data_IF_559224392735
#
_entry.id   IF_559224392735
#
_cell.length_a   1.000
_cell.length_b   1.000
_cell.length_c   1.000
_cell.angle_alpha   90.00
_cell.angle_beta   90.00
_cell.angle_gamma   90.00
#
_symmetry.space_group_name_H-M   'P 1'
#
loop_
_entity.id
_entity.type
_entity.pdbx_description
1 polymer ?
#
# COMPACT_ATOMS: atom_id res chain seq x y z
N UNK A 1 -9.00 -24.33 -81.29
CA UNK A 1 -9.73 -23.08 -80.97
C UNK A 1 -10.20 -23.68 -79.35
N UNK A 2 -9.08 -23.15 -78.46
CA UNK A 2 -8.48 -22.36 -77.82
C UNK A 2 -8.93 -21.36 -77.59
N UNK A 3 -9.74 -21.42 -76.55
CA UNK A 3 -9.59 -20.23 -75.04
C UNK A 3 -10.48 -20.51 -74.34
N UNK A 4 -10.23 -21.33 -72.96
CA UNK A 4 -9.05 -20.62 -71.74
C UNK A 4 -9.81 -19.10 -71.63
N UNK A 5 -10.86 -19.23 -70.40
CA UNK A 5 -10.60 -17.75 -69.54
C UNK A 5 -11.53 -18.26 -68.29
N UNK A 6 -10.36 -18.83 -67.35
CA UNK A 6 -10.25 -18.89 -66.26
C UNK A 6 -9.41 -17.74 -65.26
N UNK A 7 -10.54 -17.14 -65.08
CA UNK A 7 -10.20 -15.83 -64.41
C UNK A 7 -11.64 -15.17 -63.42
N UNK A 8 -11.44 -14.88 -62.38
CA UNK A 8 -10.26 -15.13 -61.31
C UNK A 8 -10.76 -14.75 -59.69
N UNK A 9 -11.27 -16.01 -59.31
CA UNK A 9 -11.84 -16.22 -58.16
C UNK A 9 -10.65 -15.96 -57.20
N UNK A 10 -10.14 -14.53 -56.99
CA UNK A 10 -9.34 -14.63 -55.43
C UNK A 10 -9.21 -13.54 -55.19
N UNK A 11 -9.38 -13.20 -53.51
CA UNK A 11 -9.59 -11.81 -53.29
C UNK A 11 -10.08 -11.44 -51.94
N UNK A 12 -10.86 -12.75 -51.43
CA UNK A 12 -11.78 -12.58 -50.13
C UNK A 12 -11.21 -13.32 -48.92
N UNK A 13 -10.36 -13.59 -48.27
CA UNK A 13 -9.92 -14.48 -47.39
C UNK A 13 -8.85 -14.16 -46.53
N UNK A 14 -8.05 -13.01 -47.12
CA UNK A 14 -7.50 -12.05 -45.91
C UNK A 14 -7.76 -10.83 -44.58
N UNK A 15 -9.37 -10.51 -45.31
CA UNK A 15 -9.90 -9.26 -44.16
C UNK A 15 -10.38 -9.86 -42.69
N UNK A 16 -10.36 -11.15 -42.17
CA UNK A 16 -10.97 -11.66 -41.34
C UNK A 16 -9.98 -11.47 -40.03
N UNK A 17 -8.82 -11.35 -40.22
CA UNK A 17 -7.54 -12.16 -39.35
C UNK A 17 -7.27 -10.49 -38.73
N UNK A 18 -7.76 -9.37 -39.81
CA UNK A 18 -6.85 -8.11 -39.30
C UNK A 18 -7.48 -7.40 -38.75
N UNK A 19 -9.28 -7.50 -38.91
CA UNK A 19 -10.23 -6.87 -37.93
C UNK A 19 -9.60 -7.68 -36.24
N UNK A 20 -9.71 -8.77 -36.36
CA UNK A 20 -9.73 -9.37 -35.05
C UNK A 20 -8.54 -9.13 -34.46
N UNK A 21 -7.31 -8.87 -35.21
CA UNK A 21 -5.91 -8.21 -34.39
C UNK A 21 -5.94 -7.12 -34.20
N UNK A 22 -7.01 -5.99 -34.95
CA UNK A 22 -7.36 -4.56 -34.56
C UNK A 22 -7.79 -4.47 -33.13
N UNK A 23 -9.00 -5.33 -33.03
CA UNK A 23 -9.72 -4.71 -32.11
C UNK A 23 -8.38 -5.33 -30.67
N UNK A 24 -8.17 -6.90 -30.67
CA UNK A 24 -6.68 -7.25 -29.82
C UNK A 24 -5.93 -6.17 -29.21
N UNK A 25 -5.07 -5.12 -30.33
CA UNK A 25 -4.67 -4.24 -30.07
C UNK A 25 -4.99 -2.83 -29.11
N UNK A 26 -6.41 -2.62 -29.66
CA UNK A 26 -6.56 -1.33 -29.39
C UNK A 26 -7.10 -2.14 -27.60
N UNK A 27 -7.40 -2.88 -27.38
CA UNK A 27 -7.58 -3.64 -25.95
C UNK A 27 -6.36 -3.94 -25.06
N UNK A 28 -5.26 -4.18 -25.55
CA UNK A 28 -4.43 -4.22 -25.07
C UNK A 28 -3.42 -2.55 -24.80
N UNK A 29 -3.41 -1.38 -26.03
CA UNK A 29 -3.31 -0.23 -25.64
C UNK A 29 -4.15 0.39 -24.45
N UNK A 30 -5.36 -0.07 -24.25
CA UNK A 30 -6.10 0.65 -23.30
C UNK A 30 -5.50 0.07 -21.92
N UNK A 31 -5.12 -1.21 -21.57
CA UNK A 31 -4.90 -2.20 -20.32
C UNK A 31 -3.52 -1.51 -20.35
N UNK A 32 -2.78 -1.41 -21.09
CA UNK A 32 -1.31 -0.80 -20.45
C UNK A 32 -1.65 0.72 -20.10
N UNK A 33 -2.21 1.43 -20.60
CA UNK A 33 -2.73 2.37 -19.53
C UNK A 33 -3.42 2.24 -18.41
N UNK A 34 -4.58 1.37 -18.54
CA UNK A 34 -5.38 1.60 -17.32
C UNK A 34 -4.69 1.01 -15.93
N UNK A 35 -4.05 -0.27 -15.85
CA UNK A 35 -3.39 -1.42 -15.17
C UNK A 35 -2.28 -0.82 -14.28
N UNK A 36 -1.37 -0.07 -14.93
CA UNK A 36 -0.66 1.23 -14.39
C UNK A 36 -1.45 1.74 -13.33
N UNK A 37 -2.50 2.82 -13.72
CA UNK A 37 -2.96 3.46 -13.17
C UNK A 37 -3.87 3.39 -12.19
N UNK A 38 -4.79 1.86 -12.13
CA UNK A 38 -5.40 1.19 -11.20
C UNK A 38 -4.45 0.59 -10.33
N UNK A 39 -3.25 0.04 -10.59
CA UNK A 39 -2.06 -0.77 -9.54
C UNK A 39 -1.61 0.58 -8.45
N UNK A 40 -1.60 1.80 -9.42
CA UNK A 40 -1.12 2.88 -9.04
C UNK A 40 -1.99 3.75 -7.54
N UNK A 41 -3.49 3.74 -8.08
CA UNK A 41 -4.71 4.04 -6.87
C UNK A 41 -4.54 3.22 -5.97
N UNK A 42 -4.25 1.78 -5.98
CA UNK A 42 -3.94 0.79 -5.13
C UNK A 42 -3.12 1.10 -4.39
N UNK A 43 -2.05 1.28 -4.90
CA UNK A 43 -0.81 1.24 -3.92
C UNK A 43 -0.87 2.52 -3.04
N UNK A 44 -1.40 3.82 -3.62
CA UNK A 44 -1.71 4.92 -2.69
C UNK A 44 -2.95 4.48 -1.55
N UNK A 45 -4.13 4.17 -1.85
CA UNK A 45 -4.87 3.71 -0.96
C UNK A 45 -3.89 2.60 0.09
N UNK A 46 -3.09 1.78 -0.41
CA UNK A 46 -2.74 1.06 0.54
C UNK A 46 -1.55 1.83 1.64
N UNK A 47 -1.05 2.39 0.70
CA UNK A 47 -0.11 2.93 1.94
C UNK A 47 -0.65 4.38 3.02
N UNK A 48 -1.59 4.78 2.56
CA UNK A 48 -2.32 5.68 3.46
C UNK A 48 -3.28 4.77 4.12
N UNK A 49 -4.00 3.58 3.89
CA UNK A 49 -4.30 2.75 4.67
C UNK A 49 -3.36 2.33 6.03
N UNK A 50 -1.72 1.48 5.64
CA UNK A 50 -1.03 1.45 6.33
C UNK A 50 -0.83 2.46 7.44
N UNK A 51 -0.89 3.36 6.56
CA UNK A 51 -0.20 5.02 7.34
C UNK A 51 -1.45 5.33 8.46
N UNK A 52 -2.01 5.38 8.53
CA UNK A 52 -3.49 5.44 9.24
C UNK A 52 -3.55 4.92 10.68
N UNK A 53 -3.30 3.20 9.92
CA UNK A 53 -3.41 2.24 11.28
C UNK A 53 -2.56 2.47 11.99
N UNK A 54 -1.38 2.42 11.37
CA UNK A 54 0.05 2.72 11.82
C UNK A 54 -0.35 3.82 13.38
N UNK A 55 -0.23 4.66 12.84
CA UNK A 55 -0.98 6.37 13.69
C UNK A 55 -1.50 6.58 14.75
N UNK A 56 -2.60 5.40 14.44
CA UNK A 56 -4.02 5.14 15.45
C UNK A 56 -3.21 4.33 16.69
N UNK A 57 -2.34 3.47 15.78
CA UNK A 57 -1.71 2.42 16.97
C UNK A 57 -0.48 2.83 18.23
N UNK A 58 0.35 3.79 17.31
CA UNK A 58 0.92 4.76 18.08
C UNK A 58 0.55 5.55 18.88
N UNK A 59 -0.60 6.22 18.60
CA UNK A 59 -1.48 6.76 19.25
C UNK A 59 -1.91 6.78 20.73
N UNK A 60 -2.83 5.25 20.65
CA UNK A 60 -3.22 4.44 21.59
C UNK A 60 -1.74 3.63 22.39
N UNK A 61 -0.94 3.13 21.90
CA UNK A 61 -0.14 2.82 22.71
C UNK A 61 0.85 3.79 23.08
N UNK A 62 0.77 5.10 22.92
CA UNK A 62 1.61 6.46 23.94
C UNK A 62 0.37 6.74 24.66
N UNK A 63 -0.74 6.40 24.94
CA UNK A 63 -1.96 6.65 25.56
C UNK A 63 -1.37 5.49 27.15
N UNK A 64 -1.21 4.52 26.11
CA UNK A 64 -1.32 3.57 27.33
C UNK A 64 0.03 3.65 28.05
N UNK A 65 0.88 3.86 27.71
CA UNK A 65 2.68 4.30 27.83
C UNK A 65 2.50 5.76 29.01
N UNK A 66 1.48 6.29 28.90
CA UNK A 66 1.63 7.28 29.56
C UNK A 66 0.52 7.27 30.51
N UNK A 67 0.28 5.80 31.32
CA UNK A 67 -0.49 5.74 32.59
C UNK A 67 0.98 5.77 33.40
N UNK A 68 0.58 5.98 34.75
CA UNK A 68 1.91 6.47 35.61
C UNK A 68 2.68 5.41 35.57
N UNK A 69 1.74 3.89 36.15
CA UNK A 69 2.05 2.65 36.49
C UNK A 69 2.98 1.78 35.56
N UNK A 70 2.49 2.15 34.14
CA UNK A 70 2.86 1.43 32.98
C UNK A 70 4.80 1.16 32.57
N UNK A 71 5.49 0.25 32.16
CA UNK A 71 6.79 0.75 32.09
C UNK A 71 6.34 0.98 30.53
N UNK A 72 7.69 1.22 29.78
CA UNK A 72 7.09 1.90 28.28
C UNK A 72 7.58 0.36 27.07
N UNK A 73 7.85 -0.38 27.32
CA UNK A 73 7.59 -2.04 27.30
C UNK A 73 6.55 -2.11 27.06
N UNK A 74 5.87 -2.11 28.38
CA UNK A 74 4.21 -2.74 27.57
C UNK A 74 3.62 -1.58 26.85
N UNK A 75 3.66 -0.27 26.14
CA UNK A 75 3.37 0.10 25.24
C UNK A 75 3.44 -0.22 23.85
N UNK A 76 4.81 -0.63 23.88
CA UNK A 76 5.56 -0.79 22.92
C UNK A 76 4.78 -2.46 22.44
N UNK A 77 4.93 -3.62 23.30
CA UNK A 77 4.21 -4.36 23.31
C UNK A 77 2.83 -4.31 22.82
N UNK A 78 2.04 -3.53 23.37
CA UNK A 78 0.58 -3.15 23.22
C UNK A 78 0.30 -2.67 21.88
N UNK A 79 1.09 -1.95 21.21
CA UNK A 79 1.24 -1.22 19.95
C UNK A 79 1.35 -2.11 19.22
N UNK A 80 2.60 -3.15 19.36
CA UNK A 80 2.71 -4.06 18.08
C UNK A 80 1.56 -5.21 18.12
N UNK A 81 1.39 -5.25 19.12
CA UNK A 81 -0.43 -6.17 19.42
C UNK A 81 -1.34 -5.49 18.38
N UNK A 82 -1.61 -4.45 18.35
CA UNK A 82 -2.81 -4.02 17.54
C UNK A 82 -2.17 -3.94 16.20
N UNK A 83 -0.95 -3.38 15.98
CA UNK A 83 -0.76 -3.55 14.71
C UNK A 83 -0.84 -4.86 13.83
N UNK A 84 -0.34 -5.97 14.80
CA UNK A 84 -0.40 -7.21 14.36
C UNK A 84 -1.92 -8.23 14.03
N UNK A 85 -2.62 -7.17 14.75
CA UNK A 85 -4.21 -7.81 15.09
C UNK A 85 -5.17 -6.60 13.41
N UNK A 86 -4.30 -5.34 13.17
CA UNK A 86 -5.22 -4.75 12.34
C UNK A 86 -4.04 -4.96 10.81
N UNK A 87 -3.04 -5.38 10.82
CA UNK A 87 -2.00 -5.39 9.84
C UNK A 87 -1.35 -6.81 10.12
N UNK A 88 -0.66 -6.87 8.83
CA UNK A 88 0.30 -8.26 9.25
C UNK A 88 1.30 -7.94 9.83
N UNK A 89 1.67 -8.93 10.97
CA UNK A 89 2.88 -9.16 11.62
C UNK A 89 4.21 -7.87 11.04
N UNK A 90 4.68 -8.48 9.47
CA UNK A 90 5.79 -7.38 9.28
C UNK A 90 5.67 -6.03 9.64
N UNK A 91 4.44 -5.61 9.72
CA UNK A 91 4.36 -4.12 10.34
C UNK A 91 4.75 -4.16 11.28
N UNK A 92 4.81 -4.68 12.52
CA UNK A 92 4.94 -4.25 13.91
C UNK A 92 6.52 -5.11 14.24
N UNK A 93 7.32 -4.59 13.51
CA UNK A 93 8.76 -5.25 13.53
C UNK A 93 9.68 -4.63 14.10
N UNK A 94 9.48 -2.59 13.99
CA UNK A 94 10.49 -1.25 14.40
C UNK A 94 9.18 -0.78 15.03
N UNK A 95 9.42 -1.29 16.27
CA UNK A 95 8.56 0.22 17.37
C UNK A 95 9.26 0.41 18.39
N UNK A 96 8.98 1.68 18.62
CA UNK A 96 10.26 1.90 19.73
C UNK A 96 9.11 3.27 20.55
N UNK A 97 9.58 3.34 21.80
CA UNK A 97 8.92 4.21 22.82
C UNK A 97 9.52 4.71 23.46
N UNK A 98 9.39 6.28 23.87
CA UNK A 98 10.56 7.01 24.64
C UNK A 98 9.45 8.01 25.20
N UNK A 99 10.27 8.42 26.24
CA UNK A 99 9.66 9.66 27.55
C UNK A 99 9.74 10.63 26.70
N UNK A 100 8.91 12.17 26.10
CA UNK A 100 9.08 12.68 25.38
C UNK A 100 8.18 13.96 26.32
N UNK A 101 8.47 14.91 25.58
CA UNK A 101 7.78 16.66 26.25
C UNK A 101 6.74 16.88 25.23
N UNK A 102 5.55 16.46 25.60
CA UNK A 102 4.52 16.63 24.80
C UNK A 102 3.51 18.55 25.06
N UNK A 103 3.49 19.18 24.24
CA UNK A 103 2.97 20.87 24.93
C UNK A 103 3.79 21.15 26.02
N UNK A 104 4.47 20.92 26.20
CA UNK A 104 5.93 21.23 27.50
C UNK A 104 5.41 20.56 28.92
N UNK A 105 4.35 19.31 28.98
CA UNK A 105 4.32 18.14 29.75
C UNK A 105 5.40 17.18 29.81
N UNK A 106 5.06 16.23 30.71
CA UNK A 106 6.25 15.21 30.60
C UNK A 106 4.70 14.04 29.91
N UNK A 107 5.10 13.18 29.02
CA UNK A 107 4.55 12.39 27.79
C UNK A 107 5.35 11.43 27.15
N UNK A 108 4.77 10.64 26.81
CA UNK A 108 5.33 9.54 26.10
C UNK A 108 5.16 9.34 24.39
N UNK A 109 6.30 9.38 23.48
CA UNK A 109 6.14 9.61 22.06
C UNK A 109 6.48 7.46 21.58
N UNK A 110 5.61 7.55 20.66
CA UNK A 110 5.74 5.87 20.23
C UNK A 110 5.96 6.34 18.43
N UNK A 111 6.95 5.89 18.23
CA UNK A 111 7.85 5.72 16.19
C UNK A 111 7.54 3.99 16.23
N UNK A 112 6.62 4.35 15.27
CA UNK A 112 6.73 3.14 14.02
C UNK A 112 7.35 3.20 12.89
N UNK A 113 8.45 2.52 12.35
CA UNK A 113 8.50 2.36 10.94
C UNK A 113 8.30 1.27 10.29
N UNK A 114 7.75 1.01 9.17
CA UNK A 114 7.34 -0.14 8.43
C UNK A 114 7.94 0.37 6.66
N UNK A 115 7.54 -0.90 5.86
CA UNK A 115 7.85 -0.41 4.80
C UNK A 115 6.51 -1.42 3.99
N UNK A 116 5.87 -0.73 3.23
CA UNK A 116 4.98 -1.02 2.36
C UNK A 116 4.84 -1.58 1.01
N UNK A 117 4.83 -2.92 0.66
CA UNK A 117 5.61 -3.70 -0.38
C UNK A 117 4.73 -2.81 -1.75
N UNK A 118 5.33 -3.05 -2.70
CA UNK A 118 4.89 -2.55 -3.84
C UNK A 118 4.15 -3.85 -4.47
N UNK A 119 3.05 -3.38 -5.43
CA UNK A 119 1.68 -4.29 -5.67
C UNK A 119 2.31 -4.38 -6.99
N UNK A 120 3.65 -4.89 -7.25
CA UNK A 120 4.42 -5.51 -9.08
C UNK A 120 4.39 -4.91 -9.72
N UNK A 121 4.74 -3.02 -10.34
CA UNK A 121 5.10 -2.72 -10.85
C UNK A 121 5.81 -1.41 -10.79
N UNK A 122 6.52 -1.36 -9.47
CA UNK A 122 7.99 -0.36 -9.45
C UNK A 122 8.75 -0.35 -8.03
N UNK A 123 10.26 -0.67 -8.15
CA UNK A 123 10.86 -0.54 -7.26
C UNK A 123 10.45 -1.50 -5.93
N UNK A 124 11.86 -1.13 -4.80
CA UNK A 124 11.47 -1.45 -3.42
C UNK A 124 10.13 -0.84 -2.63
N UNK A 125 9.94 -1.01 -1.36
CA UNK A 125 8.96 -0.61 -0.80
C UNK A 125 8.98 1.28 -0.57
N UNK A 126 7.64 1.36 0.01
CA UNK A 126 7.95 2.78 0.72
C UNK A 126 7.65 2.35 2.09
N UNK A 127 8.39 3.24 2.43
CA UNK A 127 9.33 3.53 3.99
C UNK A 127 8.64 4.40 4.62
N UNK A 128 7.85 4.08 5.60
CA UNK A 128 6.78 5.37 6.34
C UNK A 128 7.24 5.08 7.63
N UNK A 129 7.99 6.37 8.21
CA UNK A 129 7.69 6.17 9.69
C UNK A 129 6.76 7.12 10.61
N UNK A 130 6.12 6.89 11.50
CA UNK A 130 4.95 7.32 12.19
C UNK A 130 5.28 7.54 13.58
N UNK A 131 4.84 8.28 13.96
CA UNK A 131 4.91 8.99 15.62
C UNK A 131 3.54 9.49 15.80
N UNK A 132 3.73 8.55 17.23
CA UNK A 132 1.86 9.15 18.71
C UNK A 132 2.39 9.91 19.67
N UNK A 133 1.99 10.83 19.67
CA UNK A 133 2.16 10.82 21.33
C UNK A 133 1.36 11.34 22.46
N UNK A 134 1.44 11.30 23.26
CA UNK A 134 0.09 11.23 24.46
C UNK A 134 0.71 11.95 26.07
N UNK A 135 0.33 12.83 27.15
CA UNK A 135 0.61 13.73 28.07
C UNK A 135 0.52 12.45 28.98
N UNK A 136 1.21 12.00 29.83
CA UNK A 136 1.38 11.91 30.78
C UNK A 136 0.12 12.43 32.36
N UNK A 137 -0.55 11.06 32.28
CA UNK A 137 -1.74 11.81 33.34
C UNK A 137 -1.19 11.91 34.72
N UNK A 138 -1.16 12.99 35.27
CA UNK A 138 -0.39 13.22 36.04
C UNK A 138 -1.85 12.87 37.80
N UNK A 139 -1.30 12.47 38.73
CA UNK A 139 -2.73 11.70 39.71
C UNK A 139 -3.29 12.93 40.11
#
# INVERSE_FOLDING_TARGET
MLRSDRSGGRGRAASGGREHGAAVVDFVLVLVVIVPLFLGVLQVALVLHVRNTLTSAASEGARYAATADRPLDAGAARTRQQISGALAARFAGDVTVAPSQVGGAPGVEVRVVAVVPPLGLWGPGVRLVVTGHAIEEAP
#
